data_IF_527064179715
#
_entry.id   IF_527064179715
#
_cell.length_a   1.000
_cell.length_b   1.000
_cell.length_c   1.000
_cell.angle_alpha   90.00
_cell.angle_beta   90.00
_cell.angle_gamma   90.00
#
_symmetry.space_group_name_H-M   'P 1'
#
loop_
_entity.id
_entity.type
_entity.pdbx_description
1 polymer ?
#
# COMPACT_ATOMS: atom_id res chain seq x y z
N UNK A 1 -27.78 5.30 -13.84
CA UNK A 1 -27.25 4.66 -14.88
C UNK A 1 -26.53 5.58 -16.23
N UNK A 2 -25.74 5.82 -16.30
CA UNK A 2 -25.01 6.59 -17.67
C UNK A 2 -24.95 5.53 -18.29
N UNK A 3 -25.67 5.85 -19.67
CA UNK A 3 -24.98 4.79 -20.50
C UNK A 3 -24.15 4.44 -21.15
N UNK A 4 -23.98 3.32 -21.22
CA UNK A 4 -22.32 2.61 -21.43
C UNK A 4 -21.66 3.31 -22.21
N UNK A 5 -20.33 4.15 -22.05
CA UNK A 5 -19.23 4.82 -22.59
C UNK A 5 -18.56 3.48 -23.41
N UNK A 6 -18.49 3.69 -24.78
CA UNK A 6 -17.71 2.45 -25.63
C UNK A 6 -16.03 3.95 -25.78
N UNK A 7 -14.69 2.43 -24.60
CA UNK A 7 -13.53 2.65 -24.88
C UNK A 7 -13.18 2.79 -26.20
N UNK A 8 -12.68 3.56 -26.77
CA UNK A 8 -12.29 3.59 -28.09
C UNK A 8 -10.91 3.00 -28.43
N UNK A 9 -11.67 2.43 -29.66
CA UNK A 9 -10.81 0.83 -30.80
C UNK A 9 -10.96 -0.25 -29.69
N UNK A 10 -11.72 -0.45 -28.93
CA UNK A 10 -12.45 -1.66 -28.76
C UNK A 10 -14.06 -2.72 -29.02
N UNK A 11 -14.15 -3.03 -28.29
CA UNK A 11 -15.87 -3.91 -28.11
C UNK A 11 -15.98 -3.66 -26.88
N UNK A 12 -15.45 -2.79 -25.98
CA UNK A 12 -15.79 -2.61 -24.49
C UNK A 12 -16.61 -1.43 -24.56
N UNK A 13 -17.51 -1.37 -23.39
CA UNK A 13 -18.35 -0.31 -23.09
C UNK A 13 -17.65 -0.19 -21.48
N UNK A 14 -18.16 0.90 -20.53
CA UNK A 14 -17.63 1.25 -19.49
C UNK A 14 -19.50 1.70 -18.78
N UNK A 15 -19.44 1.39 -17.62
CA UNK A 15 -20.17 1.89 -16.69
C UNK A 15 -19.47 2.12 -15.55
N UNK A 16 -20.16 3.86 -14.78
CA UNK A 16 -19.21 3.92 -13.94
C UNK A 16 -20.23 4.52 -13.07
N UNK A 17 -19.99 4.36 -11.85
CA UNK A 17 -20.08 4.61 -10.01
C UNK A 17 -19.44 5.21 -9.30
N UNK A 18 -20.08 6.36 -8.60
CA UNK A 18 -19.66 7.11 -7.70
C UNK A 18 -19.41 6.19 -6.46
N UNK A 19 -20.02 5.39 -6.31
CA UNK A 19 -19.88 4.72 -4.75
C UNK A 19 -20.21 3.05 -5.12
N UNK A 20 -19.92 2.01 -4.08
CA UNK A 20 -19.60 0.63 -4.09
C UNK A 20 -21.11 0.47 -4.12
N UNK A 21 -21.90 0.89 -3.34
CA UNK A 21 -23.28 1.03 -3.49
C UNK A 21 -24.30 0.81 -4.00
N UNK A 22 -23.96 1.76 -5.10
CA UNK A 22 -24.66 1.25 -6.48
C UNK A 22 -24.47 -0.14 -6.94
N UNK A 23 -23.15 -0.83 -6.43
CA UNK A 23 -22.23 -2.01 -7.44
C UNK A 23 -23.13 -3.12 -6.76
N UNK A 24 -23.73 -4.13 -7.13
CA UNK A 24 -23.95 -5.79 -6.80
C UNK A 24 -22.69 -6.16 -6.01
N UNK A 25 -22.76 -6.58 -5.13
CA UNK A 25 -21.15 -6.67 -4.05
C UNK A 25 -20.80 -8.54 -4.64
N UNK A 26 -21.98 -9.45 -4.82
CA UNK A 26 -22.30 -10.35 -5.94
C UNK A 26 -21.31 -10.60 -7.35
N UNK A 27 -21.91 -9.89 -8.05
CA UNK A 27 -21.19 -9.59 -9.04
C UNK A 27 -20.09 -8.84 -9.29
N UNK A 28 -19.35 -8.21 -8.36
CA UNK A 28 -18.14 -7.03 -8.26
C UNK A 28 -17.01 -8.60 -7.50
N UNK A 29 -17.18 -9.02 -6.67
CA UNK A 29 -16.61 -10.47 -6.32
C UNK A 29 -16.61 -11.36 -7.25
N UNK A 30 -17.96 -11.68 -7.79
CA UNK A 30 -17.89 -12.68 -9.22
C UNK A 30 -16.69 -12.25 -10.37
N UNK A 31 -16.13 -11.07 -10.42
CA UNK A 31 -15.31 -11.15 -11.55
C UNK A 31 -14.07 -11.91 -11.94
N UNK A 32 -13.75 -11.71 -10.57
CA UNK A 32 -12.11 -12.64 -10.22
C UNK A 32 -12.70 -14.11 -9.30
N UNK A 33 -12.84 -15.20 -9.49
CA UNK A 33 -13.05 -16.25 -8.26
C UNK A 33 -11.82 -16.49 -7.19
N UNK A 34 -10.97 -15.60 -7.65
CA UNK A 34 -9.42 -15.36 -6.70
C UNK A 34 -9.31 -14.41 -6.22
N UNK A 35 -10.60 -13.45 -5.76
CA UNK A 35 -10.74 -11.73 -5.84
C UNK A 35 -9.71 -11.79 -4.57
N UNK A 36 -8.44 -10.80 -4.87
CA UNK A 36 -7.67 -10.32 -4.11
C UNK A 36 -7.91 -9.71 -2.97
N UNK A 37 -7.98 -9.96 -1.45
CA UNK A 37 -8.68 -9.29 -0.31
C UNK A 37 -8.72 -8.19 -0.35
N UNK A 38 -7.66 -7.40 -0.77
CA UNK A 38 -7.65 -5.91 -0.46
C UNK A 38 -8.82 -5.15 -1.67
N UNK A 39 -9.06 -5.82 -2.53
CA UNK A 39 -10.35 -5.75 -3.69
C UNK A 39 -11.48 -6.14 -3.84
N UNK A 40 -11.64 -7.14 -2.96
CA UNK A 40 -12.88 -7.28 -2.51
C UNK A 40 -13.73 -6.33 -2.06
N UNK A 41 -15.21 -6.31 -2.65
CA UNK A 41 -16.78 -5.28 -2.57
C UNK A 41 -16.25 -5.00 -1.20
N UNK A 42 -16.57 -5.82 0.09
CA UNK A 42 -16.36 -5.43 1.34
C UNK A 42 -14.85 -5.05 1.73
N UNK A 43 -14.21 -4.90 1.63
CA UNK A 43 -13.25 -4.32 1.80
C UNK A 43 -12.75 -2.58 1.63
N UNK A 44 -13.45 -2.79 0.25
CA UNK A 44 -13.25 -1.30 -0.40
C UNK A 44 -14.29 -0.62 -0.10
N UNK A 45 -15.37 -1.24 0.42
CA UNK A 45 -16.67 -0.62 0.80
C UNK A 45 -16.20 0.04 2.41
N UNK A 46 -15.60 -0.28 3.06
CA UNK A 46 -14.82 0.47 4.25
C UNK A 46 -13.99 1.63 4.21
N UNK A 47 -12.88 0.94 3.39
CA UNK A 47 -12.45 2.47 2.65
C UNK A 47 -13.38 3.51 2.45
N UNK A 48 -14.19 3.04 1.80
CA UNK A 48 -15.02 4.21 1.49
C UNK A 48 -15.92 4.47 2.55
N UNK A 49 -16.56 4.01 3.37
CA UNK A 49 -17.55 4.77 4.26
C UNK A 49 -16.45 5.34 5.30
N UNK A 50 -14.98 4.96 5.64
CA UNK A 50 -14.16 6.55 6.68
C UNK A 50 -13.73 7.43 5.90
N UNK A 51 -13.64 6.82 5.08
CA UNK A 51 -12.64 8.33 3.53
C UNK A 51 -13.86 9.20 3.14
N UNK A 52 -14.19 10.13 3.85
CA UNK A 52 -15.52 10.67 3.21
C UNK A 52 -14.65 12.19 2.72
N UNK A 53 -13.31 12.70 2.72
CA UNK A 53 -12.49 13.25 1.98
C UNK A 53 -12.26 12.99 0.75
N UNK A 54 -12.07 11.84 0.51
CA UNK A 54 -11.36 11.13 -0.82
C UNK A 54 -12.54 10.72 -1.57
N UNK A 55 -13.01 11.28 -2.74
CA UNK A 55 -14.09 10.67 -4.31
C UNK A 55 -13.73 9.45 -4.66
N UNK A 56 -14.48 8.90 -4.51
CA UNK A 56 -14.01 7.19 -4.99
C UNK A 56 -15.13 7.19 -6.47
N UNK A 57 -14.33 6.71 -7.51
CA UNK A 57 -14.97 6.15 -8.80
C UNK A 57 -14.56 4.90 -9.29
N UNK A 58 -15.70 4.27 -9.59
CA UNK A 58 -15.55 2.64 -9.62
C UNK A 58 -15.85 2.46 -11.32
N UNK A 59 -15.25 1.57 -11.95
CA UNK A 59 -15.86 1.63 -13.33
C UNK A 59 -15.92 -0.10 -13.58
N UNK A 60 -16.73 -0.67 -14.50
CA UNK A 60 -17.07 -1.77 -14.88
C UNK A 60 -17.15 -1.86 -15.95
N UNK A 61 -15.94 -3.17 -16.90
CA UNK A 61 -15.34 -3.12 -17.96
C UNK A 61 -16.55 -4.42 -18.47
N UNK A 62 -17.37 -3.93 -19.23
CA UNK A 62 -18.27 -4.60 -20.35
C UNK A 62 -17.98 -4.79 -21.65
N UNK A 63 -17.99 -6.27 -21.93
CA UNK A 63 -17.75 -6.92 -23.20
C UNK A 63 -19.39 -7.94 -23.84
N UNK A 64 -20.07 -7.59 -24.81
CA UNK A 64 -20.98 -8.53 -24.92
C UNK A 64 -22.06 -8.54 -23.86
N UNK A 65 -22.51 -7.68 -23.09
CA UNK A 65 -23.13 -7.91 -21.54
C UNK A 65 -22.88 -8.80 -20.87
N UNK A 66 -21.60 -9.15 -20.63
CA UNK A 66 -20.63 -8.94 -19.33
C UNK A 66 -19.71 -8.55 -18.92
N UNK A 67 -19.70 -8.47 -17.40
CA UNK A 67 -18.78 -7.47 -16.70
C UNK A 67 -17.40 -8.75 -17.16
N UNK A 68 -15.95 -8.12 -17.22
CA UNK A 68 -15.18 -8.56 -17.54
C UNK A 68 -13.84 -8.29 -16.70
N UNK A 69 -13.94 -6.70 -16.23
CA UNK A 69 -13.20 -6.44 -15.37
C UNK A 69 -13.77 -5.43 -14.59
N UNK A 70 -13.29 -4.54 -13.64
CA UNK A 70 -13.75 -3.76 -12.71
C UNK A 70 -11.98 -2.84 -12.49
N UNK A 71 -12.22 -1.57 -12.45
CA UNK A 71 -11.46 -0.53 -11.68
C UNK A 71 -11.75 0.57 -10.71
N UNK A 72 -10.87 0.78 -9.74
CA UNK A 72 -11.27 1.49 -8.84
C UNK A 72 -10.26 2.80 -8.55
N UNK A 73 -11.08 3.89 -8.33
CA UNK A 73 -9.90 4.82 -8.37
C UNK A 73 -10.47 5.99 -7.58
N UNK A 74 -9.34 7.12 -6.60
CA UNK A 74 -9.71 7.61 -5.71
C UNK A 74 -8.93 8.84 -5.73
N UNK A 75 -9.81 9.76 -6.27
CA UNK A 75 -9.34 11.44 -6.19
C UNK A 75 -9.39 12.18 -4.84
N UNK A 76 -7.69 12.59 -4.56
CA UNK A 76 -7.19 13.21 -3.50
C UNK A 76 -7.13 14.40 -3.97
N UNK A 77 -6.55 15.17 -2.85
CA UNK A 77 -5.99 16.24 -2.36
C UNK A 77 -4.49 16.13 -2.45
N UNK A 78 -3.41 16.51 -3.44
CA UNK A 78 -2.05 16.13 -3.31
C UNK A 78 -1.65 17.52 -2.90
N UNK A 79 -0.11 17.12 -1.97
CA UNK A 79 0.88 18.07 -2.19
C UNK A 79 2.29 17.84 -2.36
N UNK A 80 3.00 18.27 -3.94
CA UNK A 80 4.31 17.51 -4.11
C UNK A 80 5.33 17.90 -3.09
N UNK A 81 4.90 18.49 -1.92
CA UNK A 81 5.67 19.25 -0.56
C UNK A 81 6.68 17.99 -0.53
N UNK A 82 5.84 16.48 -0.36
CA UNK A 82 6.48 15.29 0.05
C UNK A 82 7.45 14.66 -0.69
N UNK A 83 6.97 14.77 -2.12
CA UNK A 83 7.82 14.11 -3.07
C UNK A 83 9.23 15.08 -3.38
N UNK A 84 9.36 16.07 -3.26
CA UNK A 84 10.85 17.47 -2.74
C UNK A 84 11.48 17.30 -1.74
N UNK A 85 10.81 16.13 -0.39
CA UNK A 85 11.83 16.27 0.04
C UNK A 85 13.02 14.70 0.05
N UNK A 86 12.55 13.95 -1.29
CA UNK A 86 12.92 12.60 -2.27
C UNK A 86 13.74 12.92 -2.67
N UNK A 87 13.96 14.71 -3.02
CA UNK A 87 15.20 14.74 -4.43
C UNK A 87 16.28 15.36 -3.77
N UNK A 88 17.36 15.29 -4.69
CA UNK A 88 18.62 15.57 -4.20
C UNK A 88 18.44 17.19 -3.96
N UNK A 89 19.40 17.62 -2.85
CA UNK A 89 19.31 19.42 -2.73
C UNK A 89 20.45 19.93 -3.59
N UNK A 90 20.11 20.88 -4.74
CA UNK A 90 19.78 21.67 -5.60
C UNK A 90 20.43 23.10 -4.98
N UNK A 91 21.56 23.45 -5.58
CA UNK A 91 22.25 25.26 -5.24
C UNK A 91 21.62 25.57 -6.56
N UNK A 92 21.21 25.36 -7.44
CA UNK A 92 20.40 26.34 -8.55
C UNK A 92 18.95 27.04 -8.01
N UNK A 93 19.26 28.32 -7.98
CA UNK A 93 17.98 29.28 -7.87
C UNK A 93 16.48 29.13 -8.30
N UNK A 94 16.87 29.05 -9.70
CA UNK A 94 15.47 28.54 -10.28
C UNK A 94 14.94 27.10 -9.99
N UNK A 95 15.80 26.23 -10.05
CA UNK A 95 15.48 25.34 -9.04
C UNK A 95 14.60 24.77 -8.16
N UNK A 96 15.67 25.73 -6.75
CA UNK A 96 14.66 25.86 -5.96
C UNK A 96 13.74 26.55 -5.96
N UNK A 97 13.30 27.57 -6.96
CA UNK A 97 11.92 28.25 -6.88
C UNK A 97 10.65 27.44 -7.54
N UNK A 98 11.28 26.43 -8.55
CA UNK A 98 10.22 25.84 -8.99
C UNK A 98 9.89 24.61 -8.07
N UNK A 99 11.12 24.22 -7.05
CA UNK A 99 10.65 23.02 -6.15
C UNK A 99 9.71 23.95 -5.02
N UNK A 100 9.87 24.82 -4.86
CA UNK A 100 9.68 25.67 -3.83
C UNK A 100 8.01 25.88 -4.33
N UNK A 101 7.78 26.57 -5.66
CA UNK A 101 6.38 26.14 -5.96
C UNK A 101 5.62 25.47 -6.13
N UNK A 102 6.56 23.87 -6.53
CA UNK A 102 5.32 22.89 -6.63
C UNK A 102 5.21 21.91 -5.09
N UNK A 103 5.85 22.07 -4.42
CA UNK A 103 5.45 21.95 -3.23
C UNK A 103 4.13 22.36 -2.54
N UNK A 104 4.29 23.93 -2.78
CA UNK A 104 3.20 24.94 -2.00
C UNK A 104 1.88 24.44 -2.67
N UNK A 105 1.71 24.08 -4.12
CA UNK A 105 0.76 23.67 -5.00
C UNK A 105 -0.28 22.54 -4.34
N UNK A 106 -1.18 22.46 -3.88
CA UNK A 106 -2.38 21.51 -3.77
C UNK A 106 -3.20 21.33 -5.09
N UNK A 107 -2.37 19.91 -5.58
CA UNK A 107 -3.27 19.46 -6.54
C UNK A 107 -4.35 18.32 -6.04
N UNK A 108 -5.24 18.23 -7.41
CA UNK A 108 -6.61 17.30 -7.55
C UNK A 108 -5.28 16.28 -7.99
N UNK A 109 -5.40 14.91 -6.96
CA UNK A 109 -4.53 13.70 -7.69
C UNK A 109 -5.77 12.73 -8.14
N UNK A 110 -5.51 12.21 -8.90
CA UNK A 110 -6.27 10.68 -9.51
C UNK A 110 -5.38 9.55 -9.25
N UNK A 111 -5.26 8.86 -8.13
CA UNK A 111 -4.75 7.62 -8.45
C UNK A 111 -5.56 6.17 -8.72
N UNK A 112 -4.92 5.43 -9.72
CA UNK A 112 -5.93 4.17 -9.56
C UNK A 112 -5.18 3.28 -8.70
N UNK A 113 -6.89 2.17 -7.87
CA UNK A 113 -6.52 1.72 -6.92
C UNK A 113 -7.00 2.29 -5.68
N UNK A 114 -6.07 1.23 -4.88
CA UNK A 114 -6.34 2.06 -3.04
C UNK A 114 -4.72 2.73 -2.58
N UNK A 115 -4.68 4.06 -2.34
CA UNK A 115 -4.25 4.93 -1.95
C UNK A 115 -3.07 4.48 -0.15
N UNK A 116 -4.20 3.64 0.33
CA UNK A 116 -3.73 3.15 1.74
C UNK A 116 -3.15 1.78 1.65
N UNK A 117 -3.11 0.88 0.88
CA UNK A 117 -2.34 -0.51 0.18
C UNK A 117 -1.32 -0.45 -0.49
N UNK A 118 -0.29 -1.37 -0.49
CA UNK A 118 0.95 -1.84 -1.35
C UNK A 118 0.45 -3.15 -1.86
N UNK A 119 0.91 -3.27 -3.27
CA UNK A 119 0.60 -4.59 -4.11
C UNK A 119 -0.43 -4.32 -5.22
N UNK A 120 -1.89 -3.43 -4.53
CA UNK A 120 -2.92 -2.93 -5.13
C UNK A 120 -3.07 -2.08 -6.13
N UNK A 121 -2.88 -2.36 -7.62
CA UNK A 121 -3.31 -2.18 -8.93
C UNK A 121 -4.55 -1.32 -8.97
N UNK A 122 -5.53 -1.71 -8.36
CA UNK A 122 -6.89 -0.45 -8.69
C UNK A 122 -7.53 -1.69 -9.99
N UNK A 123 -7.14 -2.66 -10.47
CA UNK A 123 -8.08 -3.63 -11.73
C UNK A 123 -7.98 -5.00 -10.98
N UNK A 124 -9.60 -5.05 -11.52
CA UNK A 124 -9.69 -6.17 -11.17
C UNK A 124 -9.97 -6.99 -12.78
N UNK A 125 -9.65 -8.65 -12.72
CA UNK A 125 -9.91 -8.95 -14.24
C UNK A 125 -10.28 -10.27 -14.54
N UNK A 126 -11.32 -10.96 -15.23
CA UNK A 126 -11.71 -12.42 -15.31
C UNK A 126 -10.24 -13.11 -15.82
N UNK A 127 -9.70 -14.56 -15.32
CA UNK A 127 -8.88 -15.17 -16.04
C UNK A 127 -8.85 -14.83 -17.58
N UNK A 128 -7.42 -14.85 -18.21
CA UNK A 128 -7.40 -14.45 -19.20
C UNK A 128 -8.04 -13.68 -20.02
N UNK A 129 -8.15 -12.67 -19.12
CA UNK A 129 -8.52 -10.57 -19.68
C UNK A 129 -7.47 -10.19 -18.89
N UNK A 130 -7.14 -8.89 -20.32
CA UNK A 130 -6.09 -7.93 -19.53
C UNK A 130 -6.74 -6.70 -19.90
N UNK A 131 -7.34 -5.35 -19.23
CA UNK A 131 -7.15 -4.45 -19.28
C UNK A 131 -6.20 -3.43 -19.85
N UNK A 132 -5.00 -4.25 -18.87
CA UNK A 132 -4.15 -3.05 -18.71
C UNK A 132 -3.80 -2.29 -19.62
N UNK A 133 -3.57 -2.62 -21.27
CA UNK A 133 -3.44 -1.88 -22.51
C UNK A 133 -4.34 -0.82 -22.58
N UNK A 134 -5.45 -0.76 -22.44
CA UNK A 134 -6.59 0.06 -22.02
C UNK A 134 -7.11 1.41 -20.88
N UNK A 135 -6.46 0.57 -20.00
CA UNK A 135 -6.18 1.79 -18.92
C UNK A 135 -6.30 3.46 -19.51
N UNK A 136 -5.10 3.83 -19.91
CA UNK A 136 -4.72 5.29 -20.38
C UNK A 136 -6.09 6.00 -21.08
N UNK A 137 -7.25 4.94 -21.71
CA UNK A 137 -8.28 5.42 -22.09
C UNK A 137 -9.77 5.14 -20.96
N UNK A 138 -9.58 4.22 -20.28
CA UNK A 138 -10.63 4.23 -19.41
C UNK A 138 -10.25 5.15 -18.10
N UNK A 139 -8.85 6.10 -18.00
CA UNK A 139 -9.13 7.01 -16.95
C UNK A 139 -9.20 8.13 -17.79
N UNK A 140 -9.13 8.27 -18.99
CA UNK A 140 -9.98 9.57 -19.53
C UNK A 140 -11.19 9.73 -19.33
N UNK A 141 -11.92 8.49 -19.41
CA UNK A 141 -13.17 8.76 -18.90
C UNK A 141 -13.71 8.84 -18.11
N UNK A 142 -12.61 8.29 -16.87
CA UNK A 142 -13.46 8.17 -15.56
C UNK A 142 -13.04 9.89 -15.12
N UNK A 143 -11.62 10.30 -15.94
CA UNK A 143 -11.53 11.74 -15.58
C UNK A 143 -12.72 13.02 -15.80
N UNK A 144 -13.47 12.15 -16.44
CA UNK A 144 -14.74 12.84 -17.74
C UNK A 144 -15.92 13.19 -16.78
N UNK A 145 -15.79 12.22 -15.82
CA UNK A 145 -17.20 11.86 -14.88
C UNK A 145 -16.93 12.74 -13.81
N UNK A 146 -15.74 13.46 -13.13
CA UNK A 146 -15.51 14.59 -12.64
C UNK A 146 -15.96 15.78 -12.92
N UNK A 147 -17.71 16.08 -12.55
CA UNK A 147 -18.06 17.75 -13.04
C UNK A 147 -16.87 18.98 -12.63
N UNK A 148 -17.19 18.73 -11.53
CA UNK A 148 -16.60 20.15 -10.75
C UNK A 148 -15.43 20.20 -10.05
N UNK A 149 -14.65 19.16 -10.05
CA UNK A 149 -13.57 18.82 -9.52
C UNK A 149 -12.05 18.02 -10.22
N UNK A 150 -12.33 18.42 -11.65
CA UNK A 150 -11.31 17.89 -12.30
C UNK A 150 -10.07 17.62 -11.71
N UNK A 151 -9.26 16.20 -11.79
CA UNK A 151 -7.90 16.07 -11.70
C UNK A 151 -7.11 16.70 -12.48
N UNK A 152 -5.69 17.50 -12.04
CA UNK A 152 -4.90 17.82 -12.72
C UNK A 152 -3.53 16.62 -12.57
N UNK A 153 -3.51 15.81 -11.82
CA UNK A 153 -2.85 15.09 -12.15
C UNK A 153 -2.97 13.59 -11.76
N UNK A 154 -2.52 12.50 -12.69
CA UNK A 154 -2.75 11.15 -12.83
C UNK A 154 -2.29 10.09 -12.30
N UNK A 155 -2.11 9.24 -11.14
CA UNK A 155 -1.07 8.09 -10.88
C UNK A 155 -1.56 6.58 -11.11
N UNK A 156 -0.69 6.04 -11.22
CA UNK A 156 -1.06 4.56 -11.70
C UNK A 156 0.61 3.87 -11.03
N UNK A 157 -0.03 3.37 -9.97
CA UNK A 157 1.13 2.60 -8.52
C UNK A 157 1.07 1.10 -8.84
N UNK A 158 1.79 0.53 -8.11
CA UNK A 158 2.27 -0.43 -7.33
C UNK A 158 2.48 -1.58 -9.12
N UNK A 159 3.45 -0.92 -9.79
CA UNK A 159 3.74 -1.77 -10.59
C UNK A 159 4.96 -2.59 -10.44
N UNK A 160 5.01 -4.20 -10.59
CA UNK A 160 5.98 -4.41 -10.95
C UNK A 160 7.26 -4.84 -11.60
N UNK A 161 8.10 -4.61 -11.54
CA UNK A 161 8.95 -4.64 -13.01
C UNK A 161 8.78 -5.87 -13.93
N UNK A 162 8.59 -7.12 -13.17
CA UNK A 162 7.88 -7.71 -14.13
C UNK A 162 6.80 -7.78 -15.57
N UNK A 163 5.70 -6.36 -14.94
CA UNK A 163 4.83 -6.06 -15.85
C UNK A 163 5.09 -4.91 -16.28
N UNK A 164 6.35 -4.37 -16.68
CA UNK A 164 6.34 -3.09 -17.93
C UNK A 164 6.59 -3.43 -18.74
N UNK A 165 6.51 -4.13 -19.35
CA UNK A 165 5.98 -4.75 -20.90
C UNK A 165 4.62 -4.25 -21.34
N UNK A 166 3.66 -4.91 -20.05
CA UNK A 166 2.42 -4.84 -20.19
C UNK A 166 2.20 -3.05 -20.07
N UNK A 167 3.00 -2.27 -19.52
CA UNK A 167 2.62 -0.96 -19.65
C UNK A 167 3.02 -0.22 -20.86
N UNK A 168 3.33 -0.54 -21.95
CA UNK A 168 4.25 0.14 -23.12
C UNK A 168 2.81 1.39 -23.73
N UNK A 169 1.48 0.69 -23.46
CA UNK A 169 0.42 1.90 -23.38
C UNK A 169 0.26 3.34 -22.67
N UNK A 170 1.06 3.22 -21.52
CA UNK A 170 1.78 4.24 -20.72
C UNK A 170 2.53 5.19 -21.50
N UNK A 171 3.30 4.59 -21.33
CA UNK A 171 3.93 5.55 -22.37
C UNK A 171 3.44 6.61 -23.48
N UNK A 172 2.68 5.78 -24.64
CA UNK A 172 2.41 6.08 -25.38
C UNK A 172 0.74 7.32 -25.13
N UNK A 173 0.72 7.08 -24.02
CA UNK A 173 -0.83 7.99 -23.43
C UNK A 173 0.26 9.12 -22.39
N UNK A 174 1.40 9.54 -22.85
CA UNK A 174 2.08 10.42 -22.26
C UNK A 174 2.07 10.52 -20.27
N UNK A 175 2.34 9.39 -19.76
CA UNK A 175 2.62 9.00 -18.48
C UNK A 175 3.91 8.42 -18.35
N UNK A 176 4.66 9.42 -17.52
CA UNK A 176 5.96 9.19 -16.97
C UNK A 176 6.62 8.05 -16.03
N UNK A 177 6.88 7.27 -15.85
CA UNK A 177 7.63 6.23 -15.17
C UNK A 177 8.51 6.84 -14.21
N UNK A 178 8.66 6.38 -13.22
CA UNK A 178 9.08 6.58 -11.65
C UNK A 178 9.57 5.58 -10.62
N UNK A 179 10.82 5.16 -10.36
CA UNK A 179 10.76 4.11 -9.30
C UNK A 179 9.93 4.65 -8.13
N UNK A 180 9.09 3.90 -6.79
CA UNK A 180 9.03 4.02 -6.01
C UNK A 180 9.93 2.81 -4.97
N UNK A 181 9.81 3.40 -3.79
CA UNK A 181 9.94 2.38 -2.62
C UNK A 181 9.82 0.72 -2.96
N UNK A 182 10.25 -0.23 -2.83
CA UNK A 182 9.99 -1.55 -2.84
C UNK A 182 8.69 -2.26 -2.03
N UNK A 183 7.79 -3.35 -2.62
CA UNK A 183 7.34 -4.27 -1.89
C UNK A 183 8.53 -5.20 -1.46
N UNK A 184 8.07 -5.34 0.18
CA UNK A 184 8.98 -6.38 0.82
C UNK A 184 8.02 -7.68 1.37
N UNK A 185 8.52 -8.52 1.02
CA UNK A 185 8.60 -9.86 1.15
C UNK A 185 8.93 -11.03 1.68
N UNK A 186 8.89 -12.16 2.45
CA UNK A 186 9.65 -13.00 3.06
C UNK A 186 9.06 -14.69 2.72
N UNK A 187 9.83 -15.17 2.15
CA UNK A 187 9.43 -17.02 1.68
C UNK A 187 9.76 -17.33 2.91
N UNK A 188 8.31 -18.02 3.75
CA UNK A 188 8.36 -19.35 5.08
C UNK A 188 9.46 -20.50 4.60
N UNK A 189 10.39 -20.59 4.68
CA UNK A 189 10.85 -22.26 4.37
C UNK A 189 10.23 -23.67 5.52
N UNK A 190 9.52 -24.17 5.15
CA UNK A 190 8.47 -25.06 5.42
C UNK A 190 9.51 -26.07 6.33
N UNK A 191 11.14 -26.42 6.12
CA UNK A 191 12.07 -27.02 6.41
C UNK A 191 12.23 -26.06 8.14
N UNK A 192 11.62 -25.03 8.69
CA UNK A 192 12.21 -24.70 9.49
C UNK A 192 11.19 -25.45 11.12
N UNK A 193 9.78 -25.58 10.70
CA UNK A 193 9.04 -26.40 11.51
C UNK A 193 8.27 -25.16 12.55
N UNK A 194 9.42 -24.45 12.98
CA UNK A 194 8.85 -23.60 14.19
C UNK A 194 9.65 -22.89 14.22
N UNK A 195 9.88 -21.36 15.19
CA UNK A 195 10.62 -20.56 15.42
C UNK A 195 11.86 -20.91 15.74
N UNK A 196 12.46 -21.63 16.59
CA UNK A 196 13.79 -21.91 17.20
C UNK A 196 14.36 -22.96 15.65
N UNK A 197 13.66 -23.70 14.82
CA UNK A 197 13.97 -23.64 13.67
C UNK A 197 14.48 -22.61 12.46
N UNK A 198 13.89 -21.60 12.49
CA UNK A 198 14.18 -20.12 11.74
C UNK A 198 15.13 -19.49 12.33
N UNK A 199 15.21 -19.82 13.65
CA UNK A 199 16.60 -19.42 14.44
C UNK A 199 17.96 -19.96 14.36
N UNK A 200 17.74 -20.77 14.05
CA UNK A 200 18.85 -21.66 13.42
C UNK A 200 19.21 -21.83 11.95
N UNK A 201 18.52 -21.30 11.24
CA UNK A 201 18.58 -20.89 9.95
C UNK A 201 19.70 -20.06 9.84
N UNK A 202 19.27 -18.74 10.90
CA UNK A 202 20.02 -17.55 10.74
C UNK A 202 21.75 -17.78 11.30
N UNK A 203 22.67 -17.55 10.26
CA UNK A 203 24.04 -17.23 10.37
C UNK A 203 24.17 -16.76 11.68
N UNK A 204 25.46 -17.18 12.60
CA UNK A 204 25.78 -16.72 14.02
C UNK A 204 25.47 -15.04 14.13
N UNK A 205 26.24 -14.65 13.46
CA UNK A 205 25.77 -12.72 13.37
C UNK A 205 24.66 -12.84 13.59
N UNK A 206 23.50 -12.76 12.76
CA UNK A 206 22.23 -12.24 12.80
C UNK A 206 21.34 -13.09 14.04
N UNK A 207 21.68 -14.73 14.51
CA UNK A 207 21.42 -15.52 15.47
C UNK A 207 21.26 -14.56 16.69
N UNK A 208 22.59 -13.82 16.89
CA UNK A 208 23.34 -13.51 18.28
C UNK A 208 22.46 -12.14 18.59
N UNK A 209 22.29 -11.45 17.08
CA UNK A 209 21.08 -10.27 17.41
C UNK A 209 20.31 -10.21 17.83
N UNK A 210 19.00 -11.86 16.49
CA UNK A 210 18.22 -12.14 17.35
C UNK A 210 17.86 -11.90 18.79
N UNK A 211 18.63 -13.01 19.31
CA UNK A 211 18.75 -13.22 20.64
C UNK A 211 18.78 -12.25 21.62
N UNK A 212 19.96 -11.13 21.07
CA UNK A 212 20.02 -10.01 22.04
C UNK A 212 18.67 -9.18 21.68
N UNK A 213 18.02 -8.88 20.73
CA UNK A 213 16.74 -8.17 20.77
C UNK A 213 15.36 -8.93 22.01
N UNK A 214 15.23 -10.40 21.08
CA UNK A 214 14.46 -11.26 22.50
C UNK A 214 15.12 -11.04 23.54
N UNK A 215 16.21 -10.66 24.28
CA UNK A 215 16.67 -10.06 25.68
C UNK A 215 16.55 -9.16 26.13
N UNK A 216 16.87 -7.59 25.45
CA UNK A 216 16.39 -6.78 25.55
C UNK A 216 14.86 -5.93 25.74
N UNK A 217 14.33 -7.12 24.85
CA UNK A 217 12.67 -6.76 24.87
C UNK A 217 11.87 -7.52 25.53
N UNK A 218 12.48 -8.07 26.48
CA UNK A 218 11.93 -9.46 27.62
C UNK A 218 10.93 -8.81 28.20
N UNK A 219 10.77 -7.61 28.41
CA UNK A 219 9.86 -7.39 29.67
C UNK A 219 8.08 -6.58 28.69
N UNK A 220 8.61 -7.00 27.38
CA UNK A 220 7.59 -6.14 26.35
C UNK A 220 6.23 -7.65 26.19
N UNK A 221 5.36 -7.72 26.56
CA UNK A 221 4.47 -8.28 26.04
C UNK A 221 3.66 -7.89 24.89
N UNK A 222 3.03 -9.15 24.52
CA UNK A 222 2.03 -8.58 23.03
C UNK A 222 0.81 -9.35 23.13
N UNK A 223 -0.43 -8.78 22.61
CA UNK A 223 -1.70 -9.68 22.99
C UNK A 223 -2.61 -8.73 21.79
N UNK A 224 -3.31 -9.71 21.05
CA UNK A 224 -4.44 -9.40 20.15
C UNK A 224 -5.36 -8.45 20.64
N UNK A 225 -5.80 -7.69 20.28
CA UNK A 225 -6.55 -6.68 20.67
C UNK A 225 -8.16 -7.63 20.54
N UNK A 226 -9.24 -7.62 22.32
CA UNK A 226 -10.55 -7.48 21.34
C UNK A 226 -11.08 -6.65 20.91
N UNK A 227 -12.68 -6.66 21.04
CA UNK A 227 -13.51 -5.69 19.83
C UNK A 227 -13.39 -4.06 20.95
N UNK A 228 -13.47 -4.83 22.47
CA UNK A 228 -13.60 -4.03 23.87
C UNK A 228 -12.53 -2.88 23.92
N UNK A 229 -11.62 -3.53 24.18
CA UNK A 229 -10.48 -3.06 24.44
C UNK A 229 -9.86 -2.25 22.46
N UNK A 230 -9.93 -2.62 21.54
CA UNK A 230 -9.43 -1.87 20.86
C UNK A 230 -10.36 -0.46 20.77
N UNK A 231 -11.69 -0.24 20.90
CA UNK A 231 -12.00 1.06 21.11
C UNK A 231 -11.93 1.73 22.03
N UNK A 232 -11.25 1.41 23.34
CA UNK A 232 -11.08 1.82 24.83
C UNK A 232 -9.42 2.43 24.60
N UNK A 233 -8.59 1.50 23.48
CA UNK A 233 -7.15 2.14 23.13
C UNK A 233 -7.14 3.08 22.03
N UNK A 234 -8.60 3.59 21.43
CA UNK A 234 -8.78 4.45 20.20
C UNK A 234 -8.13 5.87 19.95
N UNK A 235 -7.84 6.30 21.28
CA UNK A 235 -6.41 7.54 21.26
C UNK A 235 -5.51 7.43 21.43
N UNK A 236 -4.97 6.22 21.87
CA UNK A 236 -3.39 5.67 21.98
C UNK A 236 -2.69 4.67 20.52
N UNK A 237 -4.05 4.45 20.13
CA UNK A 237 -3.25 4.10 18.75
C UNK A 237 -3.38 5.28 17.72
N UNK A 238 -4.22 6.05 18.03
CA UNK A 238 -4.04 7.14 17.00
C UNK A 238 -2.78 8.04 17.31
N UNK A 239 -2.45 8.08 18.67
CA UNK A 239 -1.43 9.17 18.94
C UNK A 239 0.06 8.03 18.43
N UNK A 240 0.18 6.33 18.51
CA UNK A 240 1.17 5.82 18.20
C UNK A 240 1.26 5.40 16.60
N UNK A 241 0.22 5.88 15.93
CA UNK A 241 0.25 5.96 14.83
C UNK A 241 0.48 6.89 14.09
N UNK A 242 0.16 8.48 14.22
CA UNK A 242 0.71 9.50 14.56
C UNK A 242 2.41 9.97 14.20
N UNK A 243 2.74 9.21 15.17
CA UNK A 243 4.17 9.20 15.97
C UNK A 243 5.18 8.62 14.61
N UNK A 244 4.28 7.48 13.77
CA UNK A 244 4.91 6.61 12.41
C UNK A 244 4.78 7.86 11.35
N UNK A 245 3.63 8.32 11.15
CA UNK A 245 3.15 9.07 10.35
C UNK A 245 4.33 10.46 9.92
N UNK A 246 4.00 10.57 10.95
CA UNK A 246 4.86 12.15 11.19
C UNK A 246 6.48 11.73 10.96
N UNK A 247 7.32 10.82 11.09
CA UNK A 247 8.56 10.38 10.98
C UNK A 247 8.80 9.63 9.17
N UNK A 248 8.11 8.97 8.78
CA UNK A 248 7.79 9.11 7.40
C UNK A 248 8.46 10.28 6.48
N UNK A 249 8.99 9.97 5.58
CA UNK A 249 8.85 11.60 4.55
C UNK A 249 8.02 11.82 3.43
N UNK A 250 7.16 10.67 3.66
CA UNK A 250 6.19 10.60 2.13
C UNK A 250 4.99 9.78 2.65
N UNK A 251 3.92 10.60 2.67
CA UNK A 251 2.74 9.72 2.80
C UNK A 251 2.00 10.56 1.57
N UNK A 252 0.92 9.25 1.05
CA UNK A 252 0.28 10.23 -0.41
C UNK A 252 -1.16 10.18 0.82
N UNK A 253 -1.78 9.66 1.51
CA UNK A 253 -2.57 9.49 2.02
C UNK A 253 -2.41 9.07 3.88
N UNK A 254 -3.31 9.48 4.61
CA UNK A 254 -3.22 8.98 6.12
C UNK A 254 -4.22 8.52 6.59
N UNK A 255 -4.35 6.94 6.49
CA UNK A 255 -5.68 6.09 7.12
C UNK A 255 -6.52 7.10 8.27
N UNK A 256 -7.36 6.86 8.36
CA UNK A 256 -8.32 7.01 9.51
C UNK A 256 -8.39 6.07 10.32
N UNK A 257 -7.76 5.94 12.01
CA UNK A 257 -8.05 5.21 12.88
C UNK A 257 -9.28 4.39 12.88
N UNK A 258 -10.61 5.07 12.22
CA UNK A 258 -11.83 4.38 12.79
C UNK A 258 -11.16 2.65 11.96
N UNK A 259 -10.67 2.75 10.65
CA UNK A 259 -10.26 1.52 9.50
C UNK A 259 -9.97 0.46 10.71
N UNK A 260 -9.08 0.33 12.08
CA UNK A 260 -8.83 -0.84 12.63
C UNK A 260 -10.08 -1.41 13.25
N UNK A 261 -11.34 -0.48 13.46
CA UNK A 261 -12.39 -0.94 14.67
C UNK A 261 -12.98 -1.46 13.18
N UNK A 262 -13.33 -0.97 11.96
CA UNK A 262 -14.11 -1.29 11.44
C UNK A 262 -13.55 -2.53 10.64
N UNK A 263 -12.39 -2.88 10.12
CA UNK A 263 -11.85 -3.79 9.41
C UNK A 263 -11.66 -5.28 10.35
N UNK A 264 -11.36 -4.86 11.66
CA UNK A 264 -12.01 -6.13 12.90
C UNK A 264 -12.57 -6.42 13.10
N UNK A 265 -13.90 -5.56 12.90
CA UNK A 265 -15.56 -5.92 12.75
C UNK A 265 -15.84 -6.97 11.83
N UNK A 266 -15.75 -6.54 10.23
CA UNK A 266 -15.92 -7.10 8.75
C UNK A 266 -15.32 -8.22 9.09
N UNK A 267 -13.50 -8.56 9.60
CA UNK A 267 -13.25 -9.70 9.13
C UNK A 267 -12.00 -10.43 10.18
N UNK A 268 -12.82 -10.43 11.41
CA UNK A 268 -12.53 -10.90 12.98
C UNK A 268 -11.18 -11.98 13.20
N UNK A 269 -11.78 -12.78 11.84
CA UNK A 269 -10.41 -14.00 12.18
C UNK A 269 -9.27 -13.57 11.08
N UNK A 270 -9.54 -12.53 10.36
CA UNK A 270 -8.31 -12.91 9.28
C UNK A 270 -7.82 -11.53 9.67
N UNK A 271 -8.08 -10.07 10.47
CA UNK A 271 -7.39 -9.10 10.72
C UNK A 271 -7.44 -9.17 12.41
N UNK A 272 -5.80 -9.38 12.46
CA UNK A 272 -5.50 -9.38 13.63
C UNK A 272 -4.65 -8.00 14.21
N UNK A 273 -5.65 -7.59 15.12
CA UNK A 273 -4.39 -6.16 15.72
C UNK A 273 -3.40 -6.45 17.26
N UNK A 274 -2.70 -6.40 16.84
CA UNK A 274 -1.76 -6.40 17.92
C UNK A 274 -1.11 -5.61 18.76
N UNK A 275 -1.32 -5.23 20.01
CA UNK A 275 -0.50 -4.31 20.88
C UNK A 275 0.19 -4.97 21.69
N UNK A 276 1.23 -4.57 21.82
CA UNK A 276 2.79 -4.35 22.54
C UNK A 276 2.65 -2.92 23.84
N UNK A 277 3.23 -3.88 24.90
CA UNK A 277 2.55 -3.34 25.97
C UNK A 277 3.55 -3.77 27.19
N UNK A 278 4.47 -2.62 27.60
CA UNK A 278 5.42 -2.54 28.87
C UNK A 278 4.44 -2.10 29.95
N UNK A 279 4.64 -2.97 30.68
CA UNK A 279 3.29 -3.28 31.97
C UNK A 279 2.21 -3.28 31.06
N UNK A 280 1.33 -2.43 31.92
CA UNK A 280 -0.21 -1.44 31.33
C UNK A 280 0.19 -0.65 30.20
N UNK A 281 1.04 -0.11 29.95
CA UNK A 281 1.01 1.17 28.89
C UNK A 281 1.27 0.47 27.67
N UNK A 282 0.65 0.77 26.43
CA UNK A 282 0.33 0.47 24.73
C UNK A 282 1.67 1.51 24.46
N UNK A 283 2.86 0.43 23.84
CA UNK A 283 4.07 1.20 23.44
C UNK A 283 4.05 1.27 21.85
N UNK A 284 3.34 -0.12 21.31
CA UNK A 284 3.17 -0.14 19.65
C UNK A 284 2.04 -1.10 19.65
N UNK A 285 1.85 -1.14 18.40
CA UNK A 285 0.87 -1.59 17.78
C UNK A 285 1.14 -2.13 16.22
N UNK A 286 0.60 -3.39 15.57
CA UNK A 286 0.44 -3.59 14.15
C UNK A 286 -1.02 -3.90 13.62
N UNK A 287 -1.54 -3.80 12.67
CA UNK A 287 -2.36 -4.51 11.82
C UNK A 287 -1.97 -5.73 10.84
N UNK A 288 -2.32 -7.16 11.42
CA UNK A 288 -1.91 -8.07 10.48
C UNK A 288 -3.40 -8.28 9.64
N UNK A 289 -3.23 -8.71 8.43
CA UNK A 289 -4.20 -9.47 7.90
C UNK A 289 -3.47 -11.02 7.17
N UNK A 290 -4.81 -12.12 7.31
CA UNK A 290 -4.84 -13.33 6.98
C UNK A 290 -5.19 -12.76 5.53
N UNK A 291 -4.36 -12.44 4.13
CA UNK A 291 -5.25 -12.03 2.88
C UNK A 291 -5.57 -13.16 2.10
N UNK A 292 -4.71 -14.17 2.58
CA UNK A 292 -5.37 -16.09 1.98
C UNK A 292 -4.76 -17.00 2.67
N UNK A 293 -5.20 -18.15 2.59
CA UNK A 293 -4.68 -19.33 3.56
C UNK A 293 -2.81 -19.36 3.16
N UNK A 294 -2.19 -18.51 2.10
CA UNK A 294 -0.64 -18.83 2.14
C UNK A 294 -0.10 -17.59 2.72
N UNK A 295 -0.80 -16.33 2.78
CA UNK A 295 -0.16 -15.30 2.95
C UNK A 295 -0.02 -13.91 3.94
N UNK A 296 0.28 -14.21 5.18
CA UNK A 296 0.19 -13.29 5.75
C UNK A 296 0.64 -11.11 5.66
N UNK A 297 0.00 -10.45 5.94
CA UNK A 297 0.08 -9.28 5.44
C UNK A 297 0.28 -8.12 6.61
N UNK A 298 1.64 -7.72 6.87
CA UNK A 298 1.58 -6.47 7.93
C UNK A 298 2.05 -5.55 7.49
N UNK A 299 0.56 -4.82 7.85
CA UNK A 299 0.26 -3.58 7.25
C UNK A 299 0.42 -2.34 8.18
N UNK A 300 -0.16 -1.42 8.77
CA UNK A 300 0.05 -0.54 9.52
C UNK A 300 0.33 -0.84 10.94
N UNK A 301 1.60 -0.05 11.14
CA UNK A 301 1.79 0.11 12.74
C UNK A 301 1.55 1.49 13.42
N UNK A 302 1.58 1.29 14.80
CA UNK A 302 2.03 2.25 15.57
C UNK A 302 2.85 2.25 16.71
N UNK A 303 4.10 3.02 16.71
CA UNK A 303 5.14 2.62 17.22
C UNK A 303 5.37 4.23 18.69
N UNK A 304 6.03 4.09 19.75
CA UNK A 304 6.37 4.74 20.40
C UNK A 304 7.94 5.28 20.83
N UNK A 305 8.88 6.16 19.83
CA UNK A 305 10.12 5.58 19.13
C UNK A 305 10.81 5.92 20.04
N UNK A 306 10.50 6.34 21.69
CA UNK A 306 11.57 6.45 22.91
C UNK A 306 11.48 5.07 23.50
N UNK A 307 10.57 4.68 23.64
CA UNK A 307 10.16 3.10 23.87
C UNK A 307 11.05 2.41 23.06
N UNK A 308 10.79 2.18 21.75
CA UNK A 308 11.05 1.31 20.52
C UNK A 308 12.89 1.55 21.08
N UNK A 309 13.41 2.63 21.20
CA UNK A 309 15.38 3.06 21.19
C UNK A 309 15.61 2.17 22.20
N UNK A 310 14.84 2.23 23.41
CA UNK A 310 15.43 1.88 24.74
C UNK A 310 15.02 -0.01 24.69
N UNK A 311 13.96 -0.50 24.31
CA UNK A 311 13.35 -2.27 24.37
C UNK A 311 13.47 -2.42 22.84
N UNK A 312 14.47 -1.78 21.80
CA UNK A 312 14.07 -2.62 19.96
C UNK A 312 12.88 -2.97 19.66
N UNK A 313 11.80 -2.57 19.96
CA UNK A 313 10.66 -2.83 20.01
C UNK A 313 10.28 -3.61 18.73
N UNK A 314 10.52 -2.65 17.41
CA UNK A 314 10.46 -2.96 15.74
C UNK A 314 11.11 -4.07 15.32
N UNK A 315 12.24 -4.39 15.96
CA UNK A 315 13.10 -5.54 15.69
C UNK A 315 12.15 -6.65 16.59
N UNK A 316 11.87 -6.45 17.77
CA UNK A 316 11.18 -7.77 18.47
C UNK A 316 9.79 -7.76 17.67
N UNK A 317 9.20 -6.68 16.83
CA UNK A 317 7.95 -6.98 16.32
C UNK A 317 8.18 -7.57 14.66
N UNK A 318 9.04 -7.78 14.11
CA UNK A 318 9.61 -8.43 12.93
C UNK A 318 10.20 -9.72 13.33
N UNK A 319 10.08 -10.35 14.61
CA UNK A 319 10.58 -11.71 15.00
C UNK A 319 9.24 -12.16 15.08
N UNK A 320 8.29 -11.33 15.81
CA UNK A 320 6.99 -12.03 16.33
C UNK A 320 6.25 -12.39 14.76
N UNK A 321 6.55 -11.47 14.28
CA UNK A 321 5.86 -11.56 12.78
C UNK A 321 6.44 -12.71 11.55
N UNK A 322 7.60 -13.38 12.18
CA UNK A 322 8.60 -14.41 11.38
C UNK A 322 7.05 -16.00 12.00
N UNK A 323 7.68 -15.66 13.48
CA UNK A 323 6.99 -16.46 14.20
C UNK A 323 5.46 -17.06 14.29
N UNK A 324 4.67 -15.85 14.23
CA UNK A 324 3.26 -15.99 14.00
C UNK A 324 2.81 -16.57 12.63
N UNK A 325 3.91 -16.13 11.51
CA UNK A 325 3.73 -16.73 10.48
C UNK A 325 3.82 -18.16 10.27
N UNK A 326 4.68 -18.66 10.99
CA UNK A 326 5.67 -20.17 11.17
C UNK A 326 4.21 -21.06 11.92
N UNK A 327 3.86 -20.53 12.91
CA UNK A 327 2.71 -20.82 13.74
C UNK A 327 1.65 -20.81 12.91
N UNK A 328 1.35 -19.95 12.38
CA UNK A 328 0.16 -19.53 11.13
C UNK A 328 0.10 -21.02 9.70
N UNK A 329 1.16 -21.64 9.69
CA UNK A 329 1.45 -22.14 8.56
C UNK A 329 1.31 -21.45 7.15
N UNK A 330 1.94 -20.37 7.59
CA UNK A 330 1.93 -19.24 6.27
C UNK A 330 2.95 -19.60 5.39
N UNK A 331 2.99 -19.35 4.20
CA UNK A 331 4.16 -19.38 3.31
C UNK A 331 4.65 -18.24 3.38
N UNK A 332 4.49 -17.18 3.05
CA UNK A 332 4.88 -15.80 2.60
C UNK A 332 4.32 -14.73 3.82
N UNK A 333 5.16 -13.83 4.15
CA UNK A 333 4.90 -12.59 5.14
C UNK A 333 5.24 -11.06 3.53
N UNK A 334 4.10 -10.89 3.55
CA UNK A 334 3.90 -9.53 3.01
C UNK A 334 4.14 -8.65 3.77
N UNK A 335 5.58 -7.51 4.12
CA UNK A 335 5.76 -6.42 5.16
C UNK A 335 5.62 -4.97 4.77
N UNK A 336 4.83 -4.81 3.38
CA UNK A 336 4.52 -3.65 2.79
C UNK A 336 5.92 -2.62 2.04
N UNK A 337 6.24 -1.67 2.08
CA UNK A 337 6.99 -0.57 1.85
C UNK A 337 8.04 -0.20 2.79
N UNK A 338 9.09 0.91 3.12
CA UNK A 338 10.03 1.12 3.70
C UNK A 338 10.22 0.36 5.29
N UNK A 339 11.57 0.76 5.33
CA UNK A 339 12.44 0.64 6.34
C UNK A 339 12.99 -0.83 5.78
N UNK A 340 13.46 -0.71 4.71
CA UNK A 340 14.07 -2.00 3.50
C UNK A 340 15.13 -2.74 4.29
N UNK A 341 16.21 -1.93 4.59
CA UNK A 341 17.10 -3.01 5.35
C UNK A 341 17.18 -3.50 6.38
N UNK A 342 16.15 -2.79 7.42
CA UNK A 342 15.93 -3.40 8.72
C UNK A 342 15.48 -4.69 8.28
N UNK A 343 14.66 -4.92 7.40
CA UNK A 343 13.48 -6.19 7.19
C UNK A 343 14.42 -7.08 6.26
N UNK A 344 15.55 -6.31 5.82
CA UNK A 344 15.98 -7.52 4.81
C UNK A 344 17.04 -8.78 5.93
N UNK A 345 17.00 -7.93 7.36
CA UNK A 345 17.99 -8.38 8.32
C UNK A 345 17.18 -9.69 8.99
N UNK A 346 16.23 -9.77 8.74
CA UNK A 346 15.28 -10.98 9.28
C UNK A 346 15.11 -11.95 8.04
N UNK A 347 15.73 -11.72 6.79
CA UNK A 347 15.55 -12.16 5.82
C UNK A 347 14.40 -12.00 4.44
N UNK A 348 13.99 -10.86 5.02
CA UNK A 348 12.80 -10.23 3.28
C UNK A 348 13.94 -9.70 2.39
N UNK A 349 12.97 -10.13 1.20
CA UNK A 349 13.57 -9.54 -0.27
C UNK A 349 12.68 -8.42 -0.67
N UNK A 350 13.63 -7.08 -1.12
CA UNK A 350 12.75 -6.24 -1.45
C UNK A 350 12.44 -6.73 -3.23
N UNK A 351 10.98 -6.23 -3.90
CA UNK A 351 11.06 -6.41 -4.97
C UNK A 351 10.68 -5.25 -5.52
N UNK A 352 10.69 -5.05 -6.68
CA UNK A 352 11.31 -3.25 -7.11
C UNK A 352 9.90 -2.88 -7.81
N UNK A 353 9.48 -1.63 -6.98
CA UNK A 353 7.62 -1.02 -7.81
C UNK A 353 8.46 0.02 -8.96
N UNK A 354 7.28 0.12 -9.76
CA UNK A 354 7.32 1.27 -10.50
C UNK A 354 6.14 2.14 -10.06
N UNK A 355 5.87 3.31 -10.61
CA UNK A 355 4.67 4.11 -10.48
C UNK A 355 4.54 5.29 -12.14
N UNK A 356 3.22 5.27 -12.52
CA UNK A 356 3.53 6.10 -13.37
C UNK A 356 2.78 7.41 -13.27
N UNK A 357 3.10 8.64 -13.63
CA UNK A 357 2.50 9.62 -13.29
C UNK A 357 2.19 10.82 -14.83
N UNK A 358 1.01 11.15 -15.19
CA UNK A 358 0.71 11.75 -16.02
C UNK A 358 0.33 13.35 -15.21
N UNK A 359 0.64 14.48 -15.63
CA UNK A 359 -0.40 16.21 -15.56
C UNK A 359 -1.02 16.41 -16.66
N UNK A 360 -1.86 17.09 -16.14
CA UNK A 360 -2.93 17.47 -17.65
C UNK A 360 -2.62 18.86 -18.56
N UNK A 361 -1.54 19.36 -17.45
CA UNK A 361 -0.81 20.72 -18.52
C UNK A 361 0.25 20.01 -18.77
N UNK A 362 -0.01 20.03 -20.01
CA UNK A 362 0.92 19.86 -21.53
C UNK A 362 2.51 20.30 -20.98
N UNK A 363 2.67 21.39 -20.52
CA UNK A 363 4.31 21.82 -20.34
C UNK A 363 4.56 21.23 -19.24
N UNK A 364 4.08 21.68 -17.92
CA UNK A 364 4.18 20.48 -16.79
C UNK A 364 4.33 19.06 -16.78
N UNK A 365 3.64 18.37 -17.83
CA UNK A 365 3.88 17.00 -18.30
C UNK A 365 4.91 17.04 -18.96
N UNK A 366 5.50 17.52 -19.77
CA UNK A 366 6.97 17.80 -20.43
C UNK A 366 7.71 17.60 -19.58
N UNK A 367 7.86 18.36 -18.62
CA UNK A 367 8.63 18.85 -17.94
C UNK A 367 9.70 17.58 -16.93
N UNK A 368 7.90 16.52 -16.57
CA UNK A 368 8.59 16.05 -16.02
C UNK A 368 9.76 14.56 -15.80
N UNK A 369 9.52 14.33 -16.73
CA UNK A 369 11.00 13.02 -16.75
C UNK A 369 12.34 14.02 -16.56
N UNK A 370 12.49 14.84 -16.00
CA UNK A 370 13.75 15.81 -15.99
C UNK A 370 13.80 15.78 -14.46
N UNK A 371 12.73 15.45 -13.59
CA UNK A 371 12.29 16.06 -11.95
C UNK A 371 12.07 14.58 -11.51
N UNK A 372 11.77 13.12 -12.40
CA UNK A 372 11.58 12.11 -12.22
C UNK A 372 12.70 11.09 -11.80
N UNK A 373 13.54 11.79 -12.61
CA UNK A 373 15.22 10.88 -13.12
C UNK A 373 15.24 11.32 -11.47
N UNK A 374 15.18 12.46 -10.23
CA UNK A 374 16.25 12.75 -9.07
C UNK A 374 14.97 12.41 -8.01
N UNK A 375 13.99 11.80 -8.52
CA UNK A 375 12.85 10.87 -6.91
C UNK A 375 13.69 9.34 -7.09
N UNK A 376 14.65 9.51 -6.07
CA UNK A 376 15.30 8.05 -6.01
C UNK A 376 14.89 7.36 -4.37
N UNK A 377 14.36 6.26 -4.11
CA UNK A 377 13.79 5.38 -3.11
C UNK A 377 15.21 5.84 -2.21
N UNK A 378 15.41 5.42 -0.86
CA UNK A 378 16.71 5.71 -0.28
C UNK A 378 17.28 4.84 -0.60
N UNK A 379 18.88 4.77 -0.36
CA UNK A 379 19.51 3.61 -0.65
C UNK A 379 19.45 2.64 0.76
N UNK A 380 19.55 1.05 0.50
CA UNK A 380 19.68 0.69 1.25
C UNK A 380 20.54 -1.11 1.25
N UNK A 381 20.96 -1.48 1.69
CA UNK A 381 22.03 -2.46 1.86
C UNK A 381 20.99 -3.93 1.94
N UNK A 382 20.83 -4.75 0.68
CA UNK A 382 19.93 -6.05 0.96
C UNK A 382 21.07 -6.89 2.06
N UNK A 383 20.90 -7.23 2.82
CA UNK A 383 21.47 -8.34 3.95
C UNK A 383 20.79 -9.70 3.36
N UNK A 384 21.93 -10.73 3.67
CA UNK A 384 21.35 -12.47 3.57
C UNK A 384 21.53 -12.43 4.53
N UNK A 385 20.81 -13.29 5.83
CA UNK A 385 20.59 -13.78 7.44
C UNK A 385 20.99 -14.94 7.41
N UNK A 386 20.94 -15.37 6.66
CA UNK A 386 20.61 -17.17 6.47
C UNK A 386 22.60 -17.79 6.14
N UNK A 387 22.26 -18.78 6.46
CA UNK A 387 24.13 -19.85 6.20
C UNK A 387 23.70 -19.79 5.01
#
# INVERSE_FOLDING_TARGET
>A
MQSGLTIPGTDYSLQIFDTLSDIDSGLWDSIDPEMPFYQSHAFLKVIEDIHNEIEFRYALVVKEGQVIAALYSQLLDFSFRNLVNYSEQSTNAVKIAFRKYMAEKKTKLLNLGNVFFTGDKGIICKKDVSVIPHIPQVFDQINQSFQQKKPSAFLIANIYLSDEKKCLSFYNSAFHPFVTDPDIFMSIDASWGDFDGYMDALSSKYRVRAKKVLTVSSEITSRNFSMEELRAQKKNLSKLYNNVVNHVAFNMAILNVDFFEQMKAAYSERCNIIGYYKEDELVSFVCLFNVDSDTMHVHYIGLDYDKNKEYKIYNRMLLDFVKIAIENRKKQIHFGRTATEIKTTIGAVPNPLHAYIKMNNGLINASLPYFLKRIKPPEYTVRNPFK
#
